data_IF_369449627595
#
_entry.id   IF_369449627595
#
_cell.length_a   1.000
_cell.length_b   1.000
_cell.length_c   1.000
_cell.angle_alpha   90.00
_cell.angle_beta   90.00
_cell.angle_gamma   90.00
#
_symmetry.space_group_name_H-M   'P 1'
#
loop_
_entity.id
_entity.type
_entity.pdbx_description
1 polymer ?
#
# COMPACT_ATOMS: atom_id res chain seq x y z
N UNK A 1 7.75 19.06 -3.29
CA UNK A 1 6.42 18.58 -3.13
C UNK A 1 6.23 18.34 -4.45
N UNK A 2 5.36 17.60 -5.35
CA UNK A 2 4.91 17.75 -6.40
C UNK A 2 3.58 18.18 -6.85
N UNK A 3 3.43 19.28 -7.48
CA UNK A 3 2.43 20.18 -7.62
C UNK A 3 1.37 19.35 -8.08
N UNK A 4 0.36 19.68 -7.31
CA UNK A 4 -0.71 19.12 -7.09
C UNK A 4 -1.95 19.60 -8.71
N UNK A 5 -2.52 18.86 -9.20
CA UNK A 5 -3.27 19.63 -10.53
C UNK A 5 -4.16 20.60 -9.95
N UNK A 6 -4.21 21.77 -10.41
CA UNK A 6 -4.91 23.00 -10.12
C UNK A 6 -6.82 22.86 -10.27
N UNK A 7 -7.25 21.87 -9.73
CA UNK A 7 -8.99 21.76 -9.12
C UNK A 7 -9.00 21.40 -7.52
N UNK A 8 -8.75 22.62 -7.00
CA UNK A 8 -9.45 22.29 -5.32
C UNK A 8 -10.50 21.08 -5.20
N UNK A 9 -11.12 19.89 -4.65
CA UNK A 9 -11.76 19.38 -4.51
C UNK A 9 -12.40 19.11 -2.58
N UNK A 10 -13.75 19.22 -2.02
CA UNK A 10 -14.12 19.04 -1.25
C UNK A 10 -13.78 17.60 -0.31
N UNK A 11 -13.15 17.44 0.48
CA UNK A 11 -12.84 16.29 1.09
C UNK A 11 -14.15 15.38 2.02
N UNK A 12 -14.23 14.08 1.12
CA UNK A 12 -16.03 14.09 1.22
C UNK A 12 -16.12 13.15 3.11
N UNK A 13 -14.83 12.76 4.10
CA UNK A 13 -14.92 11.97 4.94
C UNK A 13 -14.99 13.21 5.66
N UNK A 14 -14.75 14.68 5.45
CA UNK A 14 -14.71 15.55 6.95
C UNK A 14 -16.21 15.59 6.71
N UNK A 15 -17.35 15.04 6.19
CA UNK A 15 -18.81 14.67 6.37
C UNK A 15 -19.29 13.58 7.12
N UNK A 16 -18.20 13.01 7.83
CA UNK A 16 -18.10 11.55 8.59
C UNK A 16 -18.04 12.36 10.14
N UNK A 17 -17.68 13.41 10.20
CA UNK A 17 -17.37 14.59 11.60
C UNK A 17 -18.53 14.46 12.16
N UNK A 18 -18.55 14.14 13.33
CA UNK A 18 -20.19 14.38 14.08
C UNK A 18 -20.30 15.91 13.91
N UNK A 19 -19.09 17.12 14.44
CA UNK A 19 -19.48 18.19 14.33
C UNK A 19 -19.44 19.33 13.05
N UNK A 20 -18.45 18.96 12.21
CA UNK A 20 -18.37 19.90 11.18
C UNK A 20 -19.56 19.72 10.28
N UNK A 21 -20.57 18.97 10.03
CA UNK A 21 -21.68 19.02 9.13
C UNK A 21 -22.65 20.09 9.85
N UNK A 22 -22.68 19.96 11.26
CA UNK A 22 -23.53 21.33 12.16
C UNK A 22 -22.75 22.64 11.64
N UNK A 23 -21.67 22.60 11.97
CA UNK A 23 -21.03 24.13 12.01
C UNK A 23 -20.94 24.43 10.81
N UNK A 24 -20.93 23.72 9.60
CA UNK A 24 -20.86 24.22 8.03
C UNK A 24 -22.34 24.46 7.79
N UNK A 25 -23.37 23.82 8.23
CA UNK A 25 -24.66 24.12 8.06
C UNK A 25 -25.00 25.34 8.32
N UNK A 26 -24.85 26.06 9.80
CA UNK A 26 -24.85 27.34 10.14
C UNK A 26 -23.98 28.17 9.58
N UNK A 27 -22.65 27.75 9.07
CA UNK A 27 -21.99 28.62 8.20
C UNK A 27 -22.76 29.35 6.86
N UNK A 28 -23.25 28.24 5.91
CA UNK A 28 -23.77 27.98 4.86
C UNK A 28 -24.87 29.37 5.16
N UNK A 29 -25.87 28.92 5.86
CA UNK A 29 -27.03 29.67 6.24
C UNK A 29 -26.58 31.75 6.45
N UNK A 30 -25.70 31.61 7.50
CA UNK A 30 -25.21 32.73 7.75
C UNK A 30 -24.75 33.81 6.47
N UNK A 31 -23.72 33.24 5.66
CA UNK A 31 -23.21 33.56 4.38
C UNK A 31 -24.66 34.23 3.42
N UNK A 32 -25.53 33.31 3.10
CA UNK A 32 -26.72 33.80 2.59
C UNK A 32 -27.59 34.36 3.12
N UNK A 33 -28.38 34.35 4.50
CA UNK A 33 -28.64 35.71 5.43
C UNK A 33 -28.13 36.88 4.82
N UNK A 34 -26.39 36.92 5.45
CA UNK A 34 -25.73 38.06 4.92
C UNK A 34 -25.93 38.55 3.99
N UNK A 35 -25.33 37.98 2.52
CA UNK A 35 -25.25 38.33 1.30
C UNK A 35 -26.65 38.40 0.53
N UNK A 36 -27.90 38.75 1.04
CA UNK A 36 -29.01 38.38 0.43
C UNK A 36 -29.68 39.90 -0.02
N UNK A 37 -29.68 40.32 -1.46
CA UNK A 37 -29.47 41.22 -2.03
C UNK A 37 -28.38 41.96 -2.15
N UNK A 38 -26.97 41.94 -1.43
CA UNK A 38 -26.09 42.86 -2.02
C UNK A 38 -25.44 42.94 -3.04
N UNK A 39 -26.04 41.72 -4.36
CA UNK A 39 -25.44 41.97 -5.28
C UNK A 39 -26.41 41.86 -6.35
N UNK A 40 -26.97 42.16 -7.60
CA UNK A 40 -28.14 42.06 -8.58
C UNK A 40 -27.98 40.47 -8.91
N UNK A 41 -26.92 39.98 -9.02
CA UNK A 41 -26.39 39.02 -9.78
C UNK A 41 -26.35 38.19 -8.82
N UNK A 42 -26.96 37.03 -8.95
CA UNK A 42 -27.20 35.80 -8.19
C UNK A 42 -25.49 35.11 -8.24
N UNK A 43 -25.14 34.76 -9.82
CA UNK A 43 -23.87 33.59 -10.56
C UNK A 43 -22.99 34.50 -9.08
N UNK A 44 -22.64 35.72 -9.04
CA UNK A 44 -21.32 36.09 -8.17
C UNK A 44 -22.07 35.84 -6.61
N UNK A 45 -22.84 36.27 -6.21
CA UNK A 45 -23.44 35.42 -4.57
C UNK A 45 -22.86 33.50 -4.48
N UNK A 46 -23.40 33.20 -6.06
CA UNK A 46 -22.74 31.76 -5.84
C UNK A 46 -21.11 31.46 -5.71
N UNK A 47 -20.89 32.29 -6.91
CA UNK A 47 -19.33 31.64 -6.97
C UNK A 47 -18.88 32.32 -5.38
N UNK A 48 -18.69 33.54 -5.07
CA UNK A 48 -18.34 33.90 -3.72
C UNK A 48 -18.61 32.86 -2.58
N UNK A 49 -19.71 32.40 -2.37
CA UNK A 49 -20.05 30.91 -1.58
C UNK A 49 -19.08 29.78 -2.04
N UNK A 50 -18.55 30.09 -3.33
CA UNK A 50 -18.16 28.64 -3.31
C UNK A 50 -16.86 28.31 -2.45
N UNK A 51 -15.73 30.13 -3.13
CA UNK A 51 -14.67 30.52 -2.67
C UNK A 51 -14.67 30.51 -0.90
N UNK A 52 -15.78 30.92 -0.68
CA UNK A 52 -15.87 30.81 1.30
C UNK A 52 -15.98 29.94 1.74
N UNK A 53 -16.89 28.83 1.32
CA UNK A 53 -16.52 27.13 1.80
C UNK A 53 -15.81 26.51 1.55
N UNK A 54 -14.86 26.61 0.53
CA UNK A 54 -13.46 25.79 0.29
C UNK A 54 -12.05 26.98 1.60
N UNK A 55 -13.03 28.03 1.50
CA UNK A 55 -11.75 28.66 2.54
C UNK A 55 -11.71 28.10 4.08
N UNK A 56 -13.18 27.76 4.49
CA UNK A 56 -13.52 27.51 5.45
C UNK A 56 -12.92 26.03 5.45
N UNK A 57 -13.15 25.34 4.54
CA UNK A 57 -13.03 23.74 4.61
C UNK A 57 -11.32 23.49 5.21
N UNK A 58 -10.55 24.45 3.90
CA UNK A 58 -9.39 24.43 4.16
C UNK A 58 -8.24 25.08 5.55
N UNK A 59 -9.15 25.57 5.82
CA UNK A 59 -9.01 26.61 7.57
C UNK A 59 -8.56 25.36 8.32
N UNK A 60 -9.79 24.60 8.49
CA UNK A 60 -10.48 23.66 9.33
C UNK A 60 -9.20 22.61 9.30
N UNK A 61 -8.75 22.41 8.25
CA UNK A 61 -8.32 20.88 7.99
C UNK A 61 -6.56 21.52 8.17
N UNK A 62 -6.51 22.80 8.11
CA UNK A 62 -4.96 22.89 8.04
C UNK A 62 -4.62 23.46 9.66
N UNK A 63 -6.39 23.78 10.21
CA UNK A 63 -6.07 24.06 11.50
C UNK A 63 -5.70 22.27 12.28
N UNK A 64 -6.60 21.36 11.91
CA UNK A 64 -6.03 20.16 12.17
C UNK A 64 -4.99 19.53 12.59
N UNK A 65 -4.26 19.46 11.29
CA UNK A 65 -2.89 19.01 10.93
C UNK A 65 -1.93 19.96 11.73
N UNK A 66 -2.41 21.33 12.08
CA UNK A 66 -1.54 22.00 12.98
C UNK A 66 -1.70 21.83 14.44
N UNK A 67 -2.57 21.43 14.88
CA UNK A 67 -2.63 20.97 16.31
C UNK A 67 -1.87 19.49 16.50
N UNK A 68 -2.13 18.55 15.34
CA UNK A 68 -0.98 16.87 15.66
C UNK A 68 -0.04 17.44 15.40
N UNK A 69 0.49 18.20 14.50
CA UNK A 69 2.30 18.58 14.38
C UNK A 69 2.51 19.57 16.13
N UNK A 70 1.69 20.39 16.48
CA UNK A 70 1.89 21.08 17.39
C UNK A 70 2.33 19.59 18.83
N UNK A 71 1.56 18.64 18.81
CA UNK A 71 1.12 17.37 19.60
C UNK A 71 1.89 16.93 19.35
N UNK A 72 2.46 16.61 18.26
CA UNK A 72 4.03 15.56 18.09
C UNK A 72 5.17 16.75 18.28
N UNK A 73 5.46 18.07 18.29
CA UNK A 73 6.58 19.05 18.49
C UNK A 73 6.50 18.98 19.86
N UNK A 74 5.20 18.63 20.47
CA UNK A 74 5.36 18.65 22.24
C UNK A 74 6.18 17.39 22.84
N UNK A 75 5.04 16.55 22.30
CA UNK A 75 5.76 15.06 22.94
C UNK A 75 7.67 14.98 22.46
N UNK A 76 7.89 15.33 21.55
CA UNK A 76 8.97 15.38 21.24
C UNK A 76 10.03 15.52 21.95
N UNK A 77 10.07 17.16 22.49
CA UNK A 77 10.21 17.72 23.87
C UNK A 77 10.08 17.18 24.95
N UNK A 78 9.14 16.70 25.45
CA UNK A 78 9.01 15.85 26.53
C UNK A 78 9.94 14.71 26.36
N UNK A 79 10.29 13.86 25.56
CA UNK A 79 10.98 12.50 25.49
C UNK A 79 12.32 12.98 25.61
N UNK A 80 12.72 14.15 24.69
CA UNK A 80 14.00 14.66 25.04
C UNK A 80 14.67 15.47 26.78
N UNK A 81 13.50 15.58 27.41
CA UNK A 81 13.77 15.61 28.87
C UNK A 81 13.81 14.53 29.61
N UNK A 82 13.16 13.83 29.46
CA UNK A 82 12.86 12.70 30.18
C UNK A 82 14.34 11.83 29.71
N UNK A 83 14.60 11.45 28.83
CA UNK A 83 15.86 11.57 27.97
C UNK A 83 17.35 11.26 28.53
N UNK A 84 16.89 12.97 28.82
CA UNK A 84 18.13 13.37 29.98
C UNK A 84 18.41 13.61 31.26
N UNK A 85 16.99 13.42 32.00
CA UNK A 85 17.06 12.91 32.99
C UNK A 85 17.26 11.54 33.68
N UNK A 86 16.95 10.79 32.40
CA UNK A 86 17.44 9.16 32.62
C UNK A 86 18.45 9.00 32.33
N UNK A 87 19.61 9.91 31.62
CA UNK A 87 20.76 9.94 31.79
C UNK A 87 21.84 10.04 33.11
N UNK A 88 21.17 11.11 33.79
CA UNK A 88 21.01 11.70 35.04
C UNK A 88 21.19 10.59 36.53
N UNK A 89 19.66 10.46 36.51
CA UNK A 89 19.42 9.35 37.48
C UNK A 89 19.01 7.76 37.34
N UNK A 90 18.96 7.28 35.97
CA UNK A 90 19.14 5.92 35.87
C UNK A 90 18.12 5.41 36.63
N UNK A 91 16.51 5.49 36.66
CA UNK A 91 15.77 4.89 37.05
C UNK A 91 14.89 4.00 36.16
N UNK A 92 14.47 2.87 36.56
CA UNK A 92 13.55 2.37 35.47
C UNK A 92 12.31 2.62 35.53
N UNK A 93 11.90 3.81 36.26
CA UNK A 93 10.48 4.64 36.52
C UNK A 93 10.25 5.22 35.34
N UNK A 94 11.63 6.09 34.89
CA UNK A 94 11.73 7.09 34.25
C UNK A 94 11.67 6.29 32.54
N UNK A 95 12.36 5.20 32.84
CA UNK A 95 12.22 4.34 31.42
C UNK A 95 10.58 4.45 30.93
N UNK A 96 9.72 3.89 31.70
CA UNK A 96 8.55 3.08 31.60
C UNK A 96 7.07 4.84 30.67
N UNK A 97 7.92 5.66 31.10
CA UNK A 97 7.33 7.16 31.12
C UNK A 97 7.57 7.40 29.75
N UNK A 98 8.80 7.09 29.26
CA UNK A 98 9.50 7.47 27.90
C UNK A 98 8.70 6.22 26.92
N UNK A 99 8.67 5.56 26.91
CA UNK A 99 8.16 4.22 26.32
C UNK A 99 7.15 4.66 25.91
N UNK A 100 6.20 4.94 27.56
CA UNK A 100 4.69 5.68 27.34
C UNK A 100 4.47 6.77 25.96
N UNK A 101 5.17 7.71 26.55
CA UNK A 101 5.44 8.73 25.65
C UNK A 101 5.72 8.60 23.94
N UNK A 102 6.70 7.76 23.81
CA UNK A 102 6.81 7.26 22.59
C UNK A 102 5.59 6.11 21.94
N UNK A 103 5.20 5.54 22.68
CA UNK A 103 3.70 4.96 21.86
C UNK A 103 2.82 6.25 21.77
N UNK A 104 2.58 7.19 22.51
CA UNK A 104 1.48 8.56 22.36
C UNK A 104 2.03 9.08 21.01
N UNK A 105 3.41 9.48 20.86
CA UNK A 105 3.69 9.84 19.78
C UNK A 105 3.85 8.81 18.37
N UNK A 106 3.65 7.84 18.55
CA UNK A 106 3.15 6.83 17.43
C UNK A 106 2.12 6.81 17.26
N UNK A 107 1.36 6.87 18.22
CA UNK A 107 -0.22 7.35 17.71
C UNK A 107 -0.48 8.41 16.96
N UNK A 108 -0.13 9.41 17.45
CA UNK A 108 -0.19 10.99 17.02
C UNK A 108 0.12 11.16 15.58
N UNK A 109 1.31 10.39 15.07
CA UNK A 109 2.09 10.25 13.74
C UNK A 109 1.18 9.44 12.87
N UNK A 110 0.58 8.35 13.40
CA UNK A 110 -0.40 7.31 12.51
C UNK A 110 -1.57 8.34 11.82
N UNK A 111 -1.88 9.09 13.68
CA UNK A 111 -3.36 9.81 12.89
C UNK A 111 -3.00 10.58 12.10
N UNK A 112 -1.81 11.26 11.69
CA UNK A 112 -1.27 12.33 10.62
C UNK A 112 -1.42 11.57 9.68
N UNK A 113 -0.87 10.34 9.46
CA UNK A 113 -0.50 9.35 8.03
C UNK A 113 -2.39 9.11 7.70
N UNK A 114 -3.06 8.69 8.43
CA UNK A 114 -4.36 8.66 8.31
C UNK A 114 -5.15 9.54 7.99
N UNK A 115 -4.80 10.76 8.20
CA UNK A 115 -5.30 12.20 8.00
C UNK A 115 -5.08 12.36 6.46
N UNK A 116 -3.78 12.48 5.87
CA UNK A 116 -3.03 12.58 4.94
C UNK A 116 -3.71 11.43 4.09
N UNK A 117 -3.54 10.21 4.20
CA UNK A 117 -4.35 9.10 3.36
C UNK A 117 -5.56 8.80 3.09
N UNK A 118 -6.44 10.07 4.08
CA UNK A 118 -7.64 9.76 3.31
C UNK A 118 -7.83 10.58 2.04
N UNK A 119 -6.50 12.06 1.86
CA UNK A 119 -7.05 13.04 0.54
C UNK A 119 -6.46 11.64 -0.48
N UNK A 120 -5.50 11.27 -0.34
CA UNK A 120 -4.34 10.11 -1.17
C UNK A 120 -5.74 8.86 -1.78
N UNK A 121 -6.44 8.61 -1.07
CA UNK A 121 -7.87 7.43 -1.50
C UNK A 121 -8.56 8.31 -1.94
N UNK A 122 -9.54 9.12 -1.43
CA UNK A 122 -10.27 10.67 -1.78
C UNK A 122 -9.80 10.64 -3.71
N UNK A 123 -8.64 11.08 -3.92
CA UNK A 123 -8.46 11.47 -5.25
C UNK A 123 -8.42 9.88 -5.82
N UNK A 124 -7.92 8.93 -5.74
CA UNK A 124 -7.87 7.77 -6.52
C UNK A 124 -9.71 7.34 -6.73
N UNK A 125 -10.33 7.43 -5.60
CA UNK A 125 -11.46 7.30 -6.19
C UNK A 125 -12.37 8.27 -6.84
N UNK A 126 -11.75 9.26 -6.92
CA UNK A 126 -12.31 10.39 -7.58
C UNK A 126 -11.97 10.29 -9.50
N UNK A 127 -11.07 10.27 -9.47
CA UNK A 127 -10.43 9.79 -10.97
C UNK A 127 -10.67 8.13 -11.46
N UNK A 128 -11.86 7.50 -10.05
CA UNK A 128 -12.27 5.91 -10.47
C UNK A 128 -13.70 6.07 -10.73
N UNK A 129 -14.34 6.85 -11.59
CA UNK A 129 -15.54 6.94 -12.44
C UNK A 129 -15.44 6.22 -13.75
N UNK A 130 -14.04 5.42 -14.42
CA UNK A 130 -13.97 4.52 -15.02
C UNK A 130 -13.13 3.37 -14.07
N UNK A 131 -12.98 1.74 -14.33
CA UNK A 131 -12.19 1.27 -14.42
C UNK A 131 -10.73 1.34 -14.79
N UNK A 132 -10.28 1.96 -15.81
CA UNK A 132 -9.01 2.56 -16.13
C UNK A 132 -8.43 3.71 -15.38
N UNK A 133 -9.27 4.55 -14.51
CA UNK A 133 -8.75 5.66 -14.21
C UNK A 133 -8.33 5.82 -12.76
N UNK A 134 -8.81 4.57 -11.86
CA UNK A 134 -8.12 4.41 -10.68
C UNK A 134 -6.49 3.69 -11.04
N UNK A 135 -6.59 2.71 -11.97
CA UNK A 135 -5.28 1.41 -12.58
C UNK A 135 -4.66 2.92 -12.98
N UNK A 136 -4.68 3.98 -13.84
CA UNK A 136 -4.03 4.78 -14.07
C UNK A 136 -3.45 5.90 -13.22
N UNK A 137 -4.31 5.83 -12.20
CA UNK A 137 -3.80 6.82 -11.42
C UNK A 137 -3.19 5.98 -10.14
N UNK A 138 -2.91 5.20 -10.46
CA UNK A 138 -1.79 4.08 -9.54
C UNK A 138 -0.45 4.09 -10.11
N UNK A 139 -1.04 3.90 -11.66
CA UNK A 139 0.35 3.32 -12.69
C UNK A 139 1.39 5.11 -12.76
N UNK A 140 0.63 6.33 -12.67
CA UNK A 140 1.20 7.28 -12.66
C UNK A 140 2.57 7.40 -12.15
N UNK A 141 2.07 7.27 -10.61
CA UNK A 141 3.22 7.18 -9.58
C UNK A 141 4.47 6.53 -9.92
N UNK A 142 3.95 5.46 -9.79
CA UNK A 142 4.87 4.02 -10.70
C UNK A 142 5.76 4.52 -11.65
N UNK A 143 5.19 4.87 -12.48
CA UNK A 143 6.33 4.99 -13.83
C UNK A 143 7.03 6.10 -13.67
N UNK A 144 6.87 7.59 -12.58
CA UNK A 144 7.85 8.22 -12.33
C UNK A 144 9.17 8.13 -11.19
N UNK A 145 8.97 7.08 -10.64
CA UNK A 145 9.67 6.31 -9.56
C UNK A 145 10.90 5.32 -10.12
N UNK A 146 9.74 4.94 -11.30
CA UNK A 146 10.65 3.69 -12.33
C UNK A 146 11.26 4.33 -13.31
N UNK A 147 11.36 5.48 -13.89
CA UNK A 147 11.83 6.21 -14.82
C UNK A 147 13.64 5.95 -14.19
N UNK A 148 14.38 5.48 -15.23
CA UNK A 148 16.06 5.80 -15.09
C UNK A 148 16.17 7.07 -15.78
N UNK A 149 16.46 8.25 -15.20
CA UNK A 149 16.90 9.16 -15.50
C UNK A 149 18.35 9.59 -15.94
N UNK A 150 18.98 8.46 -15.53
CA UNK A 150 20.19 8.63 -15.71
C UNK A 150 20.96 7.28 -14.95
N UNK A 151 22.38 7.34 -15.94
CA UNK A 151 23.19 6.22 -15.93
C UNK A 151 24.66 6.57 -15.92
N UNK A 152 25.49 5.62 -15.52
CA UNK A 152 27.06 6.03 -15.52
C UNK A 152 27.35 4.90 -16.41
N UNK A 153 27.75 5.15 -17.57
CA UNK A 153 28.41 4.33 -18.71
C UNK A 153 29.52 3.76 -17.99
N UNK A 154 30.16 2.51 -18.79
CA UNK A 154 31.45 2.34 -18.47
C UNK A 154 32.80 2.63 -18.52
N UNK A 155 32.67 4.20 -18.92
CA UNK A 155 33.66 5.04 -18.99
C UNK A 155 33.78 6.50 -17.97
N UNK A 156 32.88 5.69 -17.13
CA UNK A 156 32.23 6.42 -16.23
C UNK A 156 31.61 8.17 -16.43
N UNK A 157 31.07 8.13 -16.99
CA UNK A 157 30.24 9.14 -17.97
C UNK A 157 28.86 8.91 -17.58
N UNK A 158 28.30 10.24 -16.82
CA UNK A 158 26.93 10.16 -17.22
C UNK A 158 26.33 9.98 -18.04
N UNK A 159 25.09 9.53 -18.38
CA UNK A 159 24.16 9.46 -19.46
C UNK A 159 23.08 10.25 -19.16
N UNK A 160 22.10 10.96 -19.97
CA UNK A 160 21.01 11.27 -19.21
C UNK A 160 19.61 11.09 -20.35
N UNK A 161 20.31 11.28 -21.55
CA UNK A 161 19.49 10.93 -22.68
C UNK A 161 19.04 9.55 -23.18
N UNK A 162 17.15 9.36 -22.62
CA UNK A 162 16.54 8.28 -22.75
C UNK A 162 17.13 7.72 -23.93
N UNK A 163 16.96 7.80 -25.23
CA UNK A 163 17.33 7.24 -26.08
C UNK A 163 18.91 6.36 -26.03
N UNK A 164 19.48 6.86 -25.88
CA UNK A 164 21.11 6.52 -25.73
C UNK A 164 21.15 5.58 -24.15
N UNK A 165 20.15 5.83 -22.92
CA UNK A 165 20.17 4.53 -22.07
C UNK A 165 19.59 3.37 -22.40
N UNK A 166 18.37 3.46 -23.04
CA UNK A 166 17.69 2.15 -23.59
C UNK A 166 19.28 1.37 -24.91
N UNK A 167 19.59 2.53 -25.78
CA UNK A 167 20.46 1.62 -25.91
C UNK A 167 21.95 0.83 -25.03
N UNK A 168 22.10 1.40 -24.33
CA UNK A 168 23.00 1.33 -23.53
C UNK A 168 22.25 -0.56 -22.83
N UNK A 169 20.89 -0.07 -22.29
CA UNK A 169 20.44 -1.30 -21.65
C UNK A 169 20.48 -2.43 -22.15
N UNK A 170 20.54 -2.12 -23.34
CA UNK A 170 20.02 -3.03 -25.16
C UNK A 170 21.48 -3.88 -24.88
N UNK A 171 22.76 -3.41 -24.88
CA UNK A 171 23.84 -4.20 -25.77
C UNK A 171 24.30 -4.67 -23.81
N UNK A 172 23.91 -3.91 -22.98
CA UNK A 172 24.58 -4.92 -21.59
C UNK A 172 23.51 -6.16 -21.58
N UNK A 173 22.50 -6.19 -21.80
CA UNK A 173 21.50 -7.70 -21.53
C UNK A 173 21.83 -8.53 -23.00
N UNK A 174 22.21 -7.73 -24.21
CA UNK A 174 22.73 -8.29 -25.59
C UNK A 174 23.83 -9.48 -24.70
N UNK A 175 24.58 -8.61 -24.45
CA UNK A 175 26.28 -9.33 -24.12
C UNK A 175 26.07 -10.45 -22.97
N UNK A 176 24.93 -10.12 -22.15
CA UNK A 176 24.64 -11.06 -20.83
C UNK A 176 23.77 -12.31 -21.30
N UNK A 177 23.17 -12.07 -22.48
CA UNK A 177 22.57 -13.13 -22.80
C UNK A 177 22.77 -13.35 -24.01
N UNK A 178 24.19 -13.05 -24.74
CA UNK A 178 24.75 -13.82 -25.37
C UNK A 178 25.48 -15.35 -25.06
N UNK A 179 25.44 -15.89 -25.79
CA UNK A 179 26.47 -17.37 -25.22
C UNK A 179 28.09 -17.03 -25.00
N UNK A 180 28.62 -17.48 -24.07
CA UNK A 180 30.04 -18.05 -24.14
C UNK A 180 30.95 -19.00 -25.27
N UNK A 181 29.69 -20.03 -25.36
CA UNK A 181 30.32 -21.29 -26.12
C UNK A 181 29.41 -20.76 -27.42
N UNK A 182 30.58 -21.06 -28.51
CA UNK A 182 30.22 -20.97 -30.31
C UNK A 182 29.67 -23.02 -29.71
N UNK A 183 28.46 -22.96 -29.66
CA UNK A 183 28.35 -24.37 -29.22
C UNK A 183 27.49 -25.30 -30.80
N UNK A 184 28.68 -26.12 -31.25
CA UNK A 184 27.77 -26.77 -32.31
C UNK A 184 26.93 -27.49 -32.40
N UNK A 185 25.48 -26.73 -33.20
CA UNK A 185 23.71 -26.95 -32.95
C UNK A 185 24.12 -29.19 -32.93
N UNK A 186 24.90 -29.28 -33.81
CA UNK A 186 24.73 -31.25 -34.13
C UNK A 186 25.06 -32.04 -32.16
N UNK A 187 26.07 -31.22 -31.77
CA UNK A 187 26.58 -31.47 -30.97
C UNK A 187 25.40 -31.38 -29.72
N UNK A 188 25.13 -30.14 -29.44
CA UNK A 188 23.92 -30.05 -28.49
C UNK A 188 23.22 -30.99 -28.35
N UNK A 189 22.91 -31.00 -30.01
CA UNK A 189 21.49 -31.79 -30.43
C UNK A 189 21.77 -33.50 -29.63
N UNK A 190 23.01 -33.74 -30.03
CA UNK A 190 23.36 -34.83 -29.87
C UNK A 190 23.40 -35.55 -27.83
N UNK A 191 24.03 -34.21 -27.63
CA UNK A 191 24.33 -34.68 -26.18
C UNK A 191 22.78 -34.29 -25.41
N UNK A 192 21.72 -33.49 -25.97
CA UNK A 192 20.17 -33.67 -25.97
C UNK A 192 19.80 -34.90 -25.52
N UNK A 193 19.78 -35.71 -27.09
CA UNK A 193 19.38 -36.80 -27.02
C UNK A 193 20.10 -38.25 -26.21
N UNK A 194 21.35 -37.94 -26.26
CA UNK A 194 22.02 -38.54 -24.78
C UNK A 194 21.38 -38.42 -23.07
N UNK A 195 20.46 -37.26 -22.94
CA UNK A 195 20.48 -37.57 -22.02
C UNK A 195 18.68 -38.14 -21.89
N UNK A 196 19.25 -39.30 -21.03
CA UNK A 196 18.04 -39.88 -20.42
C UNK A 196 17.65 -39.15 -19.12
N UNK A 197 16.28 -38.46 -19.40
CA UNK A 197 15.36 -37.72 -18.07
C UNK A 197 14.93 -38.93 -17.28
N UNK A 198 15.46 -38.56 -16.46
CA UNK A 198 14.84 -39.89 -14.83
C UNK A 198 13.53 -39.69 -15.39
N UNK A 199 12.84 -40.96 -15.89
CA UNK A 199 10.79 -40.95 -15.74
C UNK A 199 11.05 -41.52 -14.24
N UNK A 200 9.57 -40.99 -13.33
CA UNK A 200 9.38 -41.61 -12.31
C UNK A 200 8.71 -42.79 -12.46
N UNK A 201 8.80 -43.92 -11.28
CA UNK A 201 8.66 -45.04 -11.83
C UNK A 201 7.19 -45.42 -11.46
N UNK A 202 6.38 -46.04 -11.81
CA UNK A 202 4.84 -46.66 -11.75
C UNK A 202 5.22 -46.62 -10.17
N UNK A 203 5.49 -47.18 -9.34
CA UNK A 203 5.51 -47.28 -7.81
C UNK A 203 5.59 -46.34 -7.16
N UNK A 204 6.65 -45.13 -7.50
CA UNK A 204 6.56 -43.63 -7.42
C UNK A 204 5.51 -42.86 -7.66
N UNK A 205 5.52 -43.13 -8.64
CA UNK A 205 3.55 -42.08 -9.35
C UNK A 205 2.75 -42.50 -8.48
N UNK A 206 2.39 -43.78 -8.57
CA UNK A 206 1.27 -44.38 -7.33
C UNK A 206 1.56 -44.09 -5.42
N UNK A 207 2.87 -44.04 -5.25
CA UNK A 207 3.04 -43.39 -3.97
C UNK A 207 2.62 -41.63 -4.07
N UNK A 208 3.43 -41.20 -4.83
CA UNK A 208 2.79 -39.60 -4.92
C UNK A 208 1.41 -39.31 -5.31
N UNK A 209 0.39 -39.98 -5.58
CA UNK A 209 -1.40 -39.85 -6.24
C UNK A 209 -1.65 -40.51 -5.03
N UNK A 210 -1.06 -40.91 -3.94
CA UNK A 210 -1.54 -41.55 -2.29
C UNK A 210 -2.39 -39.99 -1.92
N UNK A 211 -3.08 -40.32 -1.42
CA UNK A 211 -3.84 -38.73 -0.41
C UNK A 211 -2.61 -38.64 0.93
N UNK A 212 -2.32 -37.21 0.73
CA UNK A 212 -1.31 -36.99 1.78
C UNK A 212 -1.55 -37.08 3.29
N UNK A 213 -0.78 -37.48 3.64
CA UNK A 213 -1.04 -37.99 5.29
C UNK A 213 -0.62 -36.59 6.12
N UNK A 214 -1.02 -36.50 7.45
CA UNK A 214 -1.30 -35.44 8.31
C UNK A 214 0.41 -35.14 8.50
N UNK A 215 1.57 -36.42 9.02
CA UNK A 215 2.46 -36.47 9.37
C UNK A 215 3.65 -36.47 8.34
N UNK A 216 3.04 -36.13 6.89
CA UNK A 216 4.00 -35.74 5.75
C UNK A 216 3.72 -34.04 5.75
N UNK A 217 2.48 -33.72 5.95
CA UNK A 217 2.22 -32.12 6.09
C UNK A 217 3.69 -31.50 7.81
N UNK A 218 2.94 -32.24 8.56
CA UNK A 218 4.03 -32.00 9.53
C UNK A 218 5.41 -31.85 9.38
N UNK A 219 6.33 -33.35 8.90
CA UNK A 219 7.34 -32.47 8.23
C UNK A 219 7.75 -31.94 7.38
N UNK A 220 7.09 -31.67 6.03
CA UNK A 220 7.08 -30.48 5.22
C UNK A 220 7.05 -29.03 5.48
N UNK A 221 6.03 -28.83 7.03
CA UNK A 221 6.40 -27.70 7.42
C UNK A 221 7.15 -26.87 8.66
N UNK A 222 7.88 -28.35 9.24
CA UNK A 222 8.63 -28.54 9.90
C UNK A 222 10.34 -27.97 9.31
N UNK A 223 10.45 -28.51 7.92
CA UNK A 223 11.25 -27.67 7.29
C UNK A 223 11.52 -26.37 6.43
N UNK A 224 10.56 -25.48 7.08
CA UNK A 224 10.59 -24.20 6.35
C UNK A 224 10.65 -23.30 7.05
N UNK A 225 11.73 -22.25 6.94
CA UNK A 225 12.14 -21.63 7.32
C UNK A 225 11.33 -20.41 8.05
N UNK A 226 11.86 -20.51 9.32
CA UNK A 226 10.75 -19.48 10.68
C UNK A 226 10.70 -18.03 10.30
N UNK A 227 11.12 -17.99 9.42
CA UNK A 227 10.24 -16.17 8.94
C UNK A 227 9.21 -16.36 8.50
N UNK A 228 8.62 -17.57 7.74
CA UNK A 228 7.46 -17.90 7.11
C UNK A 228 6.20 -18.55 8.00
N UNK A 229 6.62 -18.68 8.92
CA UNK A 229 6.01 -19.38 10.52
C UNK A 229 5.36 -18.18 11.53
N UNK A 230 5.57 -16.57 10.34
CA UNK A 230 4.95 -15.87 11.49
C UNK A 230 3.74 -16.04 12.31
N UNK A 231 3.55 -15.59 13.62
CA UNK A 231 2.03 -16.71 14.22
C UNK A 231 0.80 -15.55 14.17
N UNK A 232 1.22 -14.36 13.06
CA UNK A 232 0.10 -13.60 13.41
C UNK A 232 -0.68 -13.10 11.74
N UNK A 233 -0.22 -14.16 11.07
CA UNK A 233 -1.01 -13.02 9.50
C UNK A 233 -1.54 -14.43 9.02
N UNK A 234 -1.01 -15.66 9.03
CA UNK A 234 -1.72 -16.82 7.81
C UNK A 234 -3.27 -17.45 8.72
N UNK A 235 -2.84 -17.50 10.25
CA UNK A 235 -4.39 -17.54 11.08
C UNK A 235 -5.60 -16.49 10.41
N UNK A 236 -5.22 -15.68 10.13
CA UNK A 236 -6.32 -14.88 9.66
C UNK A 236 -6.56 -14.71 8.47
N UNK A 237 -6.05 -15.55 7.22
CA UNK A 237 -6.48 -15.33 6.10
C UNK A 237 -7.09 -16.98 5.79
N UNK A 238 -6.48 -18.48 6.25
CA UNK A 238 -7.46 -19.51 6.31
C UNK A 238 -8.71 -19.51 6.96
N UNK A 239 -8.43 -19.00 8.17
CA UNK A 239 -9.85 -19.20 9.00
C UNK A 239 -10.79 -18.46 7.94
N UNK A 240 -11.06 -17.30 7.32
CA UNK A 240 -11.44 -16.96 6.76
C UNK A 240 -11.92 -17.75 5.07
N UNK A 241 -10.98 -18.73 4.89
CA UNK A 241 -11.38 -19.52 4.25
C UNK A 241 -12.25 -21.03 4.06
N UNK A 242 -11.40 -21.55 5.41
CA UNK A 242 -12.27 -22.97 5.75
C UNK A 242 -13.62 -22.59 6.81
N UNK A 243 -14.29 -21.78 7.73
CA UNK A 243 -15.33 -21.64 8.04
C UNK A 243 -16.59 -21.31 7.07
N UNK A 244 -16.68 -20.75 6.03
CA UNK A 244 -17.25 -20.53 4.44
C UNK A 244 -17.74 -22.09 4.20
N UNK A 245 -16.60 -23.29 4.64
CA UNK A 245 -17.15 -24.59 3.53
C UNK A 245 -17.45 -25.59 4.27
N UNK A 246 -17.94 -25.59 6.09
CA UNK A 246 -18.56 -26.80 6.85
C UNK A 246 -19.68 -27.02 6.51
N UNK A 247 -20.59 -26.00 5.88
CA UNK A 247 -22.14 -26.27 5.93
C UNK A 247 -22.82 -26.46 4.66
N UNK A 248 -22.38 -26.44 3.71
CA UNK A 248 -23.10 -27.22 2.35
C UNK A 248 -22.27 -27.78 1.41
N UNK A 249 -21.15 -28.70 1.29
CA UNK A 249 -21.21 -29.57 -0.07
C UNK A 249 -20.38 -30.86 -0.04
N UNK A 250 -20.84 -31.40 1.27
CA UNK A 250 -19.77 -32.62 1.22
C UNK A 250 -21.04 -33.81 1.60
N UNK A 251 -22.52 -33.64 1.41
CA UNK A 251 -23.33 -34.26 1.83
C UNK A 251 -23.76 -34.87 0.94
N UNK A 252 -23.36 -34.71 -0.82
CA UNK A 252 -24.25 -35.24 -1.90
C UNK A 252 -23.55 -36.44 -2.98
N UNK A 253 -22.72 -37.78 -2.11
CA UNK A 253 -21.67 -38.50 -2.93
C UNK A 253 -22.33 -39.75 -1.96
N UNK A 254 -22.74 -39.71 -0.86
CA UNK A 254 -23.10 -40.68 0.10
C UNK A 254 -24.92 -41.41 0.23
N UNK A 255 -25.18 -41.12 -0.37
CA UNK A 255 -26.75 -42.21 -0.46
C UNK A 255 -27.16 -42.09 -1.97
N UNK A 256 -27.05 -43.69 -2.36
CA UNK A 256 -27.82 -44.23 -4.01
C UNK A 256 -27.54 -45.84 -3.78
N UNK A 257 -28.27 -46.10 -2.61
CA UNK A 257 -28.36 -47.51 -2.47
C UNK A 257 -29.49 -47.82 -3.68
N UNK A 258 -29.32 -48.29 -4.43
CA UNK A 258 -30.29 -49.45 -5.59
C UNK A 258 -31.76 -49.57 -5.27
N UNK A 259 -32.78 -49.24 -5.51
CA UNK A 259 -34.09 -50.08 -5.80
C UNK A 259 -33.83 -51.06 -6.67
N UNK A 260 -33.91 -52.60 -6.28
CA UNK A 260 -34.48 -53.46 -6.93
C UNK A 260 -35.06 -54.43 -6.20
#
# INVERSE_FOLDING_TARGET
MPALPFSWRFPPFSLLDSVFPGELATTITDFFQINKGSVANVGIVWETFNVYIRGITIAKHAGVLRSIRGRLHLLEREISQLEQDHQVTADAHILGHINNKIQEFQEMALSEVQHLGKYATARLYGEGDRPGGVLAGLIRPNRDKNTITVIKAGDGSELRDPERIADKFRDYYQSLYTSRVDTDLEALMDYLIHITMPQLTDADREALWKPLTLSEMAMALGGWPKRFLMKGTINKVWAYHYKGHENNRFKACATGEEQM
#
